data_IF_973092832918
#
_entry.id   IF_973092832918
#
_cell.length_a   1.000
_cell.length_b   1.000
_cell.length_c   1.000
_cell.angle_alpha   90.00
_cell.angle_beta   90.00
_cell.angle_gamma   90.00
#
_symmetry.space_group_name_H-M   'P 1'
#
loop_
_entity.id
_entity.type
_entity.pdbx_description
1 polymer ?
#
# COMPACT_ATOMS: atom_id res chain seq x y z
N UNK A 1 25.22 -8.56 2.29
CA UNK A 1 24.53 -7.10 2.57
C UNK A 1 23.85 -7.02 0.81
N UNK A 2 24.59 -7.48 -0.40
CA UNK A 2 24.19 -7.16 -1.57
C UNK A 2 23.32 -7.86 -1.92
N UNK A 3 23.03 -8.92 -1.75
CA UNK A 3 21.77 -9.60 -1.97
C UNK A 3 20.12 -8.58 -1.35
N UNK A 4 20.55 -8.46 0.15
CA UNK A 4 19.34 -7.92 0.82
C UNK A 4 18.78 -6.34 -0.17
N UNK A 5 19.80 -5.77 -0.57
CA UNK A 5 19.61 -4.46 -1.31
C UNK A 5 18.77 -5.09 -2.78
N UNK A 6 19.50 -6.01 -3.13
CA UNK A 6 18.66 -6.47 -4.56
C UNK A 6 17.32 -6.77 -4.82
N UNK A 7 17.11 -7.64 -3.18
CA UNK A 7 15.93 -8.14 -3.21
C UNK A 7 14.73 -7.08 -2.52
N UNK A 8 14.84 -6.00 -1.86
CA UNK A 8 14.26 -5.08 -1.32
C UNK A 8 14.37 -4.11 -2.34
N UNK A 9 15.08 -3.45 -3.03
CA UNK A 9 15.19 -2.63 -3.86
C UNK A 9 14.46 -2.78 -5.06
N UNK A 10 13.72 -3.96 -5.27
CA UNK A 10 13.45 -4.57 -6.09
C UNK A 10 11.64 -4.53 -6.01
N UNK A 11 10.92 -5.84 -6.82
CA UNK A 11 9.43 -6.31 -6.64
C UNK A 11 9.37 -6.61 -5.04
N UNK A 12 9.96 -7.05 -4.32
CA UNK A 12 9.35 -7.65 -3.15
C UNK A 12 8.51 -7.03 -2.47
N UNK A 13 7.42 -7.51 -1.66
CA UNK A 13 6.39 -6.84 -1.07
C UNK A 13 5.50 -6.39 -2.14
N UNK A 14 5.35 -6.40 -3.55
CA UNK A 14 4.34 -6.32 -4.48
C UNK A 14 3.48 -7.50 -4.69
N UNK A 15 2.24 -7.18 -4.83
CA UNK A 15 1.62 -8.22 -4.94
C UNK A 15 0.78 -8.02 -6.62
N UNK A 16 1.52 -7.67 -7.54
CA UNK A 16 1.38 -7.35 -8.74
C UNK A 16 0.62 -6.19 -9.26
N UNK A 17 0.38 -6.56 -11.07
CA UNK A 17 -0.54 -5.80 -11.46
C UNK A 17 0.53 -4.70 -12.54
N UNK A 18 -0.34 -3.75 -13.31
CA UNK A 18 0.34 -3.29 -14.52
C UNK A 18 1.22 -1.97 -13.61
N UNK A 19 2.85 -1.76 -14.27
CA UNK A 19 3.30 -0.06 -13.52
C UNK A 19 2.98 1.05 -14.34
N UNK A 20 1.61 0.61 -15.55
CA UNK A 20 1.37 1.82 -16.53
C UNK A 20 -0.16 1.87 -15.91
N UNK A 21 -0.63 0.94 -14.50
CA UNK A 21 -2.17 1.38 -14.23
C UNK A 21 -2.07 3.05 -13.74
N UNK A 22 -3.01 3.72 -14.04
CA UNK A 22 -3.95 4.88 -13.94
C UNK A 22 -3.68 4.68 -12.08
N UNK A 23 -4.34 3.76 -11.64
CA UNK A 23 -4.14 3.50 -10.29
C UNK A 23 -3.09 2.59 -9.37
N UNK A 24 -2.15 3.34 -8.29
CA UNK A 24 -1.59 2.22 -7.49
C UNK A 24 -2.04 2.05 -6.36
N UNK A 25 -1.96 0.99 -5.42
CA UNK A 25 -2.49 0.65 -3.94
C UNK A 25 -1.23 0.15 -3.05
N UNK A 26 -0.73 0.72 -1.96
CA UNK A 26 -0.09 0.47 -1.03
C UNK A 26 -0.64 0.57 0.03
N UNK A 27 -0.12 -0.71 0.22
CA UNK A 27 -0.36 -1.01 2.31
C UNK A 27 0.60 -0.79 2.61
N UNK A 28 1.16 -1.23 4.23
CA UNK A 28 2.08 -1.40 5.00
C UNK A 28 2.65 -2.62 4.78
N UNK A 29 2.49 -3.36 5.28
CA UNK A 29 3.30 -4.84 4.86
C UNK A 29 1.93 -6.01 4.69
N UNK A 30 2.01 -7.34 4.20
CA UNK A 30 1.28 -8.07 3.97
C UNK A 30 1.15 -9.16 5.34
N UNK A 31 0.34 -9.00 5.76
CA UNK A 31 -0.34 -9.68 7.33
C UNK A 31 -0.48 -11.02 6.81
N UNK A 32 -0.46 -11.72 5.57
CA UNK A 32 -0.98 -12.73 5.53
C UNK A 32 0.13 -13.77 5.09
N UNK A 33 1.73 -12.71 4.77
CA UNK A 33 2.40 -13.95 4.44
C UNK A 33 2.89 -14.52 5.60
N UNK A 34 2.73 -13.92 6.79
CA UNK A 34 3.65 -14.26 8.01
C UNK A 34 3.43 -15.72 8.16
N UNK A 35 1.55 -15.71 7.73
CA UNK A 35 0.71 -16.83 8.67
C UNK A 35 1.25 -18.63 7.82
N UNK A 36 1.84 -18.08 6.57
CA UNK A 36 2.45 -19.17 5.87
C UNK A 36 3.45 -20.23 6.51
N UNK A 37 3.11 -21.45 6.53
CA UNK A 37 4.25 -22.24 7.37
C UNK A 37 5.36 -21.96 6.76
N UNK A 38 6.50 -22.22 7.38
CA UNK A 38 8.13 -21.68 7.00
C UNK A 38 8.42 -20.34 6.35
N UNK A 39 7.56 -19.66 6.37
CA UNK A 39 8.01 -18.33 5.95
C UNK A 39 9.16 -17.75 6.06
N UNK A 40 9.30 -17.45 7.25
CA UNK A 40 10.74 -16.92 7.88
C UNK A 40 11.56 -17.62 7.85
N UNK A 41 11.39 -19.11 8.09
CA UNK A 41 12.56 -19.74 8.20
C UNK A 41 13.14 -20.41 6.29
N UNK A 42 12.25 -20.52 5.03
CA UNK A 42 12.33 -21.11 4.24
C UNK A 42 12.59 -19.54 3.15
N UNK A 43 10.95 -19.61 3.08
CA UNK A 43 10.42 -18.95 1.86
C UNK A 43 11.44 -17.11 1.90
N UNK A 44 11.44 -16.30 2.89
CA UNK A 44 11.83 -15.24 2.60
C UNK A 44 13.12 -15.11 2.68
N UNK A 45 14.50 -16.38 3.74
CA UNK A 45 15.70 -16.84 3.05
C UNK A 45 16.06 -17.10 1.88
N UNK A 46 15.35 -18.07 1.02
CA UNK A 46 15.24 -17.95 -0.58
C UNK A 46 15.65 -16.82 -1.19
N UNK A 47 14.37 -15.75 -1.08
CA UNK A 47 14.04 -14.87 -1.71
C UNK A 47 15.13 -13.92 -1.90
N UNK A 48 15.50 -13.62 -0.42
CA UNK A 48 16.61 -12.51 -0.69
C UNK A 48 17.54 -13.09 -0.70
N UNK A 49 18.11 -14.95 -1.24
CA UNK A 49 19.40 -15.34 -1.85
C UNK A 49 19.38 -15.24 -3.28
N UNK A 50 17.91 -15.28 -3.34
CA UNK A 50 17.42 -15.33 -5.45
C UNK A 50 17.71 -13.82 -5.51
N UNK A 51 17.80 -12.26 -4.65
CA UNK A 51 18.19 -11.26 -5.10
C UNK A 51 17.29 -10.55 -5.38
N UNK A 52 17.19 -10.37 -6.72
CA UNK A 52 15.70 -9.16 -7.42
C UNK A 52 14.72 -9.98 -7.17
N UNK A 53 13.72 -9.97 -6.63
CA UNK A 53 12.70 -10.03 -6.56
C UNK A 53 11.91 -9.82 -8.23
N UNK A 54 10.85 -10.84 -8.42
CA UNK A 54 9.84 -11.24 -9.59
C UNK A 54 8.53 -10.49 -9.39
N UNK A 55 7.78 -9.87 -10.07
CA UNK A 55 6.30 -10.26 -9.82
C UNK A 55 5.61 -10.23 -11.08
N UNK A 56 4.35 -10.53 -11.29
CA UNK A 56 3.47 -10.47 -12.38
C UNK A 56 3.28 -8.66 -13.15
N UNK A 57 3.73 -8.21 -13.66
CA UNK A 57 3.61 -7.09 -14.16
C UNK A 57 2.68 -6.38 -15.16
N UNK A 58 2.16 -7.66 -15.50
CA UNK A 58 0.88 -7.72 -16.62
C UNK A 58 -0.41 -8.18 -16.26
N UNK A 59 -0.52 -8.41 -14.77
CA UNK A 59 -1.73 -9.16 -14.25
C UNK A 59 -2.09 -8.60 -12.90
N UNK A 60 -3.41 -8.49 -12.53
CA UNK A 60 -4.00 -8.66 -10.91
C UNK A 60 -5.23 -9.57 -11.10
N UNK A 61 -5.16 -10.09 -9.68
CA UNK A 61 -6.17 -10.97 -9.52
C UNK A 61 -6.94 -10.36 -8.48
N UNK A 62 -7.86 -9.78 -9.19
CA UNK A 62 -9.36 -9.02 -8.26
C UNK A 62 -9.91 -10.33 -8.07
N UNK A 63 -10.26 -11.15 -8.65
CA UNK A 63 -10.92 -12.30 -7.62
C UNK A 63 -10.17 -12.88 -6.25
N UNK A 64 -8.68 -13.19 -6.79
CA UNK A 64 -8.15 -13.33 -5.07
C UNK A 64 -8.28 -12.07 -3.95
N UNK A 65 -8.20 -10.65 -4.61
CA UNK A 65 -8.61 -10.18 -4.12
C UNK A 65 -10.01 -9.98 -2.96
N UNK A 66 -10.78 -10.73 -3.51
CA UNK A 66 -12.39 -10.70 -3.34
C UNK A 66 -12.12 -11.94 -1.65
N UNK A 67 -11.18 -12.67 -1.70
CA UNK A 67 -10.96 -13.18 -0.67
C UNK A 67 -10.62 -13.26 0.50
N UNK A 68 -9.97 -11.91 0.86
CA UNK A 68 -9.91 -11.29 1.73
C UNK A 68 -10.13 -9.81 2.55
N UNK A 69 -10.65 -9.76 3.55
CA UNK A 69 -11.53 -8.63 4.19
C UNK A 69 -10.70 -7.32 3.67
N UNK A 70 -9.31 -7.26 3.62
CA UNK A 70 -8.63 -5.91 3.18
C UNK A 70 -8.76 -5.90 1.71
N UNK A 71 -8.80 -6.94 0.81
CA UNK A 71 -9.26 -7.00 -0.89
C UNK A 71 -10.55 -6.50 -1.10
N UNK A 72 -11.48 -6.71 -0.10
CA UNK A 72 -12.83 -6.63 -0.21
C UNK A 72 -13.42 -5.25 -0.07
N UNK A 73 -12.47 -4.85 1.18
CA UNK A 73 -12.65 -3.19 1.32
C UNK A 73 -11.95 -2.16 0.26
N UNK A 74 -10.45 -2.84 -0.19
CA UNK A 74 -9.83 -1.98 -1.14
C UNK A 74 -11.06 -1.83 -2.76
N UNK A 75 -11.55 -3.56 -3.15
CA UNK A 75 -12.69 -3.23 -4.21
C UNK A 75 -13.56 -2.46 -4.11
N UNK A 76 -14.18 -1.98 -2.77
CA UNK A 76 -15.43 -1.33 -2.33
C UNK A 76 -14.32 0.24 -2.55
N UNK A 77 -14.08 0.62 -2.38
CA UNK A 77 -13.40 2.06 -2.35
C UNK A 77 -12.76 2.29 -3.65
N UNK A 78 -12.90 1.52 -4.48
CA UNK A 78 -12.19 1.39 -6.11
C UNK A 78 -13.28 1.84 -6.60
N UNK A 79 -14.40 0.82 -6.41
CA UNK A 79 -15.76 1.15 -7.04
C UNK A 79 -16.36 2.57 -6.50
N UNK A 80 -16.22 3.07 -5.49
CA UNK A 80 -16.62 4.21 -4.78
C UNK A 80 -15.68 5.73 -5.67
N UNK A 81 -14.51 5.31 -5.92
CA UNK A 81 -13.38 6.59 -6.89
C UNK A 81 -14.11 6.20 -8.47
N UNK A 82 -14.66 5.24 -8.94
CA UNK A 82 -15.12 5.23 -10.26
C UNK A 82 -16.45 5.31 -10.28
N UNK A 83 -17.07 6.17 -9.40
CA UNK A 83 -18.27 7.10 -9.34
C UNK A 83 -19.85 5.89 -9.16
N UNK A 84 -19.18 4.74 -8.61
CA UNK A 84 -20.47 3.57 -8.07
C UNK A 84 -20.56 3.30 -6.76
N UNK A 85 -21.39 2.39 -6.30
CA UNK A 85 -21.59 2.12 -5.26
C UNK A 85 -20.87 1.10 -4.40
N UNK A 86 -20.63 1.09 -3.44
CA UNK A 86 -19.48 0.08 -2.70
C UNK A 86 -20.28 -0.98 -2.49
N UNK A 87 -21.23 -1.56 -2.73
CA UNK A 87 -21.78 -2.70 -2.64
C UNK A 87 -21.64 -3.02 -4.20
N UNK A 88 -21.16 -2.63 -5.34
CA UNK A 88 -20.82 -3.02 -6.46
C UNK A 88 -19.73 -3.61 -6.90
N UNK A 89 -18.82 -4.02 -5.82
CA UNK A 89 -17.52 -3.95 -5.58
C UNK A 89 -16.90 -5.15 -6.30
N UNK A 90 -17.91 -6.36 -6.47
CA UNK A 90 -18.02 -7.45 -7.16
C UNK A 90 -17.52 -7.35 -8.45
N UNK A 91 -18.26 -5.95 -9.23
CA UNK A 91 -17.71 -5.19 -10.64
C UNK A 91 -16.35 -5.07 -10.52
N UNK A 92 -15.87 -5.38 -10.07
CA UNK A 92 -13.97 -5.72 -10.23
C UNK A 92 -13.95 -7.27 -10.82
N UNK A 93 -14.61 -8.31 -10.74
CA UNK A 93 -14.19 -8.80 -11.43
C UNK A 93 -14.50 -9.52 -12.84
N UNK A 94 -15.11 -7.88 -13.39
CA UNK A 94 -15.02 -7.76 -15.06
C UNK A 94 -14.04 -6.92 -15.47
N UNK A 95 -13.01 -6.91 -14.36
CA UNK A 95 -11.85 -5.84 -14.96
C UNK A 95 -10.88 -6.80 -15.54
N UNK A 96 -9.68 -6.31 -15.92
CA UNK A 96 -8.59 -6.99 -16.77
C UNK A 96 -7.57 -7.48 -15.63
N UNK A 97 -7.64 -6.69 -15.03
CA UNK A 97 -6.30 -5.98 -14.04
C UNK A 97 -5.03 -5.37 -14.17
N UNK A 98 -5.53 -4.71 -15.27
CA UNK A 98 -4.34 -3.04 -15.85
C UNK A 98 -5.14 -2.25 -15.13
N UNK A 99 -5.99 -2.32 -14.50
CA UNK A 99 -6.58 -0.83 -13.59
C UNK A 99 -5.39 -0.67 -12.07
N UNK A 100 -4.93 -1.74 -11.94
CA UNK A 100 -3.94 -1.11 -10.80
C UNK A 100 -2.71 -1.84 -10.95
N UNK A 101 -2.09 -1.26 -10.30
CA UNK A 101 -0.52 -2.05 -9.33
C UNK A 101 -0.46 -2.03 -7.92
N UNK A 102 -0.12 -3.16 -7.13
CA UNK A 102 -0.39 -3.24 -5.68
C UNK A 102 0.78 -3.76 -5.15
N UNK A 103 1.29 -2.67 -3.90
CA UNK A 103 2.70 -3.26 -3.25
C UNK A 103 2.68 -2.89 -1.54
N UNK A 104 3.65 -3.00 -1.47
CA UNK A 104 3.72 -2.53 0.14
C UNK A 104 4.37 -2.04 0.40
N UNK A 105 4.70 -0.60 1.23
CA UNK A 105 5.63 0.26 1.86
C UNK A 105 7.02 -0.87 2.36
N UNK A 106 6.72 -1.73 3.13
CA UNK A 106 8.26 -2.83 3.43
C UNK A 106 8.05 -3.69 2.54
N UNK A 107 9.22 -4.90 2.48
CA UNK A 107 9.17 -5.67 1.64
C UNK A 107 8.90 -7.08 2.29
N UNK A 108 9.20 -6.97 3.62
CA UNK A 108 9.37 -8.09 4.54
C UNK A 108 7.53 -8.23 4.62
N UNK A 109 6.34 -9.47 4.53
CA UNK A 109 5.69 -9.97 5.42
C UNK A 109 5.77 -9.85 6.64
N UNK A 110 4.85 -9.17 7.74
CA UNK A 110 4.86 -9.00 8.71
C UNK A 110 3.70 -8.89 9.80
N UNK A 111 2.87 -9.31 10.63
CA UNK A 111 1.62 -9.21 11.04
C UNK A 111 1.45 -8.91 12.32
N UNK A 112 2.29 -8.30 12.27
CA UNK A 112 2.50 -7.52 13.92
C UNK A 112 3.44 -6.21 13.79
N UNK A 113 2.99 -5.47 15.44
CA UNK A 113 3.95 -4.19 15.45
C UNK A 113 4.74 -4.69 16.93
N UNK A 114 4.65 -5.53 17.10
CA UNK A 114 5.51 -6.27 18.12
C UNK A 114 7.12 -6.69 17.62
N UNK A 115 7.75 -5.42 18.52
CA UNK A 115 9.72 -5.52 18.00
C UNK A 115 10.17 -6.78 18.14
N UNK A 116 9.40 -7.91 19.34
CA UNK A 116 10.28 -9.15 20.07
C UNK A 116 9.97 -9.97 18.93
N UNK A 117 8.94 -10.09 18.10
CA UNK A 117 9.33 -10.99 16.54
C UNK A 117 10.20 -10.93 15.95
N UNK A 118 10.60 -9.88 15.72
CA UNK A 118 11.65 -9.70 14.90
C UNK A 118 12.95 -11.03 15.31
N UNK A 119 13.15 -10.91 16.47
CA UNK A 119 14.11 -11.56 17.04
C UNK A 119 13.53 -13.18 17.03
N UNK A 120 12.42 -13.43 17.81
CA UNK A 120 11.47 -14.72 17.37
C UNK A 120 11.95 -15.58 16.12
N UNK A 121 11.96 -14.48 15.40
CA UNK A 121 11.60 -15.12 14.04
C UNK A 121 13.19 -15.25 13.09
N UNK A 122 13.79 -15.23 14.08
CA UNK A 122 15.54 -14.85 13.45
C UNK A 122 15.62 -13.79 12.32
N UNK A 123 14.75 -13.02 12.41
CA UNK A 123 14.89 -11.91 11.11
C UNK A 123 16.24 -10.94 11.38
N UNK A 124 16.61 -10.94 12.43
CA UNK A 124 18.31 -9.71 12.49
C UNK A 124 19.25 -11.15 11.87
N UNK A 125 18.94 -12.81 11.97
CA UNK A 125 19.83 -13.74 11.01
C UNK A 125 19.74 -13.11 9.54
N UNK A 126 18.51 -13.17 9.51
CA UNK A 126 17.97 -13.78 7.92
C UNK A 126 18.20 -11.79 7.02
N UNK A 127 18.06 -10.88 7.85
CA UNK A 127 18.15 -9.30 7.22
C UNK A 127 19.88 -9.22 7.23
N UNK A 128 20.15 -9.58 8.39
CA UNK A 128 21.64 -8.79 9.22
C UNK A 128 20.97 -7.81 10.09
N UNK A 129 19.75 -7.26 10.20
CA UNK A 129 19.34 -5.96 11.29
C UNK A 129 19.12 -6.44 12.15
N UNK A 130 19.69 -6.00 13.24
CA UNK A 130 19.61 -6.17 14.90
C UNK A 130 18.04 -5.86 15.20
N UNK A 131 17.41 -4.94 14.77
CA UNK A 131 15.98 -4.73 14.82
C UNK A 131 15.03 -4.35 13.52
N UNK A 132 13.49 -4.60 13.51
CA UNK A 132 12.71 -4.14 12.41
C UNK A 132 13.06 -2.42 12.31
N UNK A 133 13.01 -1.75 13.48
CA UNK A 133 13.47 -0.07 12.92
C UNK A 133 14.68 0.23 12.20
N UNK A 134 15.97 -0.55 12.25
CA UNK A 134 17.06 -0.43 11.31
C UNK A 134 16.83 -0.91 10.42
N UNK A 135 16.28 -2.41 9.89
CA UNK A 135 16.45 -2.73 8.52
C UNK A 135 14.79 -1.82 7.85
N UNK A 136 13.82 -0.78 9.09
CA UNK A 136 13.27 0.19 7.83
C UNK A 136 13.73 1.41 7.89
N UNK A 137 14.79 2.09 8.40
CA UNK A 137 15.45 2.70 8.78
C UNK A 137 16.41 2.71 7.21
N UNK A 138 17.15 1.58 6.73
CA UNK A 138 17.73 1.26 5.87
C UNK A 138 16.91 0.97 4.58
N UNK A 139 16.07 0.45 4.66
CA UNK A 139 14.54 0.89 3.57
C UNK A 139 14.29 1.56 3.36
N UNK A 140 14.33 2.77 4.31
CA UNK A 140 14.07 4.58 3.82
C UNK A 140 15.38 4.88 3.12
N UNK A 141 16.80 4.94 3.40
CA UNK A 141 17.87 5.22 2.48
C UNK A 141 17.78 4.04 0.88
N UNK A 142 17.35 2.94 1.05
CA UNK A 142 17.67 2.28 0.07
C UNK A 142 16.32 2.07 -1.25
N UNK A 143 15.27 1.25 -0.42
CA UNK A 143 14.10 1.08 -1.40
C UNK A 143 13.06 1.84 -1.41
N UNK A 144 13.13 3.19 -0.64
CA UNK A 144 12.33 4.39 -0.99
C UNK A 144 12.48 4.93 -2.43
N UNK A 145 13.51 5.74 -2.49
CA UNK A 145 14.57 6.18 -3.67
C UNK A 145 13.84 5.28 -5.01
N UNK A 146 14.09 3.80 -5.02
CA UNK A 146 13.75 3.10 -5.68
C UNK A 146 12.59 2.99 -6.19
N UNK A 147 11.44 3.44 -5.39
CA UNK A 147 9.86 3.41 -5.73
C UNK A 147 9.25 4.94 -6.05
N UNK A 148 10.26 6.30 -5.48
CA UNK A 148 10.03 7.27 -5.95
C UNK A 148 10.35 7.04 -7.43
N UNK A 149 11.28 6.93 -7.77
CA UNK A 149 12.22 7.01 -9.59
C UNK A 149 11.10 5.99 -10.12
N UNK A 150 10.54 4.59 -9.67
CA UNK A 150 9.72 4.35 -10.32
C UNK A 150 8.20 4.68 -11.05
N UNK A 151 7.66 5.89 -9.40
CA UNK A 151 6.69 6.48 -9.71
C UNK A 151 6.83 7.63 -10.69
N UNK A 152 8.17 8.35 -10.24
CA UNK A 152 8.44 9.08 -11.27
C UNK A 152 8.42 8.60 -13.21
N UNK A 153 8.79 7.44 -13.11
CA UNK A 153 8.67 6.92 -14.61
C UNK A 153 7.68 6.28 -14.99
N UNK A 154 6.54 6.20 -14.17
CA UNK A 154 5.27 5.52 -14.94
C UNK A 154 4.45 6.12 -14.29
N UNK A 155 4.29 7.04 -13.44
CA UNK A 155 3.66 8.75 -13.42
C UNK A 155 2.01 7.98 -13.65
N UNK A 156 1.66 7.10 -12.14
CA UNK A 156 0.31 7.24 -12.21
C UNK A 156 -0.48 8.20 -11.79
N UNK A 157 -2.05 8.50 -12.08
CA UNK A 157 -2.88 9.27 -11.98
C UNK A 157 -3.63 9.30 -10.40
N UNK A 158 -3.25 8.11 -9.55
CA UNK A 158 -3.33 8.23 -8.47
C UNK A 158 -2.68 6.74 -7.59
N UNK A 159 -1.90 7.20 -6.59
CA UNK A 159 -1.47 6.40 -5.18
C UNK A 159 -2.29 6.29 -4.27
N UNK A 160 -2.84 5.36 -3.90
CA UNK A 160 -3.69 4.77 -2.73
C UNK A 160 -2.78 4.35 -1.63
N UNK A 161 -2.59 4.90 0.04
CA UNK A 161 -1.90 4.33 0.51
C UNK A 161 -2.75 4.57 1.86
N UNK A 162 -2.72 3.01 2.54
CA UNK A 162 -3.33 2.72 3.68
C UNK A 162 -2.57 2.67 5.20
N UNK A 163 -2.96 3.69 5.83
CA UNK A 163 -2.60 3.50 7.32
C UNK A 163 -1.72 4.86 7.65
N UNK A 164 -2.93 5.59 8.28
CA UNK A 164 -2.31 7.42 8.68
C UNK A 164 -1.04 7.44 9.35
N UNK A 165 -0.94 5.75 10.25
CA UNK A 165 0.65 6.51 10.93
C UNK A 165 1.97 6.13 10.06
N UNK A 166 1.53 5.89 9.09
CA UNK A 166 3.00 5.66 8.05
C UNK A 166 2.58 7.11 6.66
N UNK A 167 2.06 7.78 7.06
CA UNK A 167 1.96 9.10 6.34
C UNK A 167 3.44 9.41 6.14
N UNK A 168 4.55 10.34 6.95
CA UNK A 168 5.58 10.58 6.68
C UNK A 168 6.41 8.95 5.79
N UNK A 169 5.99 7.90 6.04
CA UNK A 169 6.50 7.12 5.18
C UNK A 169 6.15 7.04 3.33
N UNK A 170 5.18 6.83 3.64
CA UNK A 170 4.35 6.75 2.17
C UNK A 170 4.77 8.41 1.57
N UNK A 171 4.46 9.84 2.05
CA UNK A 171 5.39 11.07 1.49
C UNK A 171 6.95 10.38 0.86
N UNK A 172 7.75 10.21 1.66
CA UNK A 172 9.18 9.20 0.97
C UNK A 172 9.04 8.32 0.19
N UNK A 173 8.13 7.77 0.76
CA UNK A 173 8.22 6.58 -0.70
C UNK A 173 7.86 6.25 -2.08
N UNK A 174 6.82 8.13 -2.08
CA UNK A 174 6.58 8.32 -3.61
C UNK A 174 7.17 9.36 -4.07
N UNK A 175 7.05 10.30 -2.85
CA UNK A 175 7.96 11.90 -3.22
C UNK A 175 9.37 11.80 -3.10
N UNK A 176 9.48 11.07 -2.39
CA UNK A 176 10.88 10.97 -2.19
C UNK A 176 11.97 11.95 -3.45
N UNK A 177 13.24 12.94 -3.37
CA UNK A 177 13.81 13.75 -4.23
C UNK A 177 12.78 14.95 -4.76
N UNK A 178 11.87 15.10 -4.24
CA UNK A 178 10.79 15.86 -5.39
C UNK A 178 10.40 17.08 -4.27
N UNK A 179 9.97 18.34 -4.81
CA UNK A 179 9.37 19.14 -3.59
C UNK A 179 7.74 18.99 -4.03
N UNK A 180 7.24 18.98 -2.35
CA UNK A 180 6.07 18.33 -2.56
C UNK A 180 5.13 19.79 -2.15
N UNK A 181 3.51 19.77 -3.06
CA UNK A 181 2.63 20.72 -2.56
C UNK A 181 2.71 20.33 -1.48
N UNK A 182 1.88 21.60 -0.60
CA UNK A 182 1.30 21.48 0.68
C UNK A 182 0.44 19.98 0.93
N UNK A 183 0.70 19.80 1.96
CA UNK A 183 -0.13 18.32 2.70
C UNK A 183 -1.55 19.05 3.13
N UNK A 184 -2.58 18.77 2.21
CA UNK A 184 -3.57 18.79 2.59
C UNK A 184 -4.11 17.14 3.42
N UNK A 185 -5.51 17.98 4.17
CA UNK A 185 -6.17 17.30 5.33
C UNK A 185 -7.54 17.29 5.14
N UNK A 186 -7.89 16.16 4.98
CA UNK A 186 -9.61 16.28 4.95
C UNK A 186 -10.24 15.26 5.97
N UNK A 187 -11.99 15.33 5.89
CA UNK A 187 -12.05 14.44 7.16
C UNK A 187 -13.36 14.01 6.36
N UNK A 188 -13.76 12.76 6.91
CA UNK A 188 -15.42 12.47 6.75
C UNK A 188 -16.09 12.07 8.19
N UNK A 189 -16.98 12.36 8.08
CA UNK A 189 -17.82 11.84 9.56
C UNK A 189 -18.92 10.73 9.06
N UNK A 190 -18.23 10.10 10.15
CA UNK A 190 -19.37 8.50 10.15
C UNK A 190 -21.14 8.91 9.98
N UNK A 191 -22.01 8.07 9.76
CA UNK A 191 -23.76 8.37 10.08
C UNK A 191 -23.73 7.77 11.65
N UNK A 192 -22.91 6.36 11.82
CA UNK A 192 -23.75 6.11 13.20
C UNK A 192 -23.14 6.49 14.39
N UNK A 193 -24.20 6.34 15.04
CA UNK A 193 -23.80 6.53 16.44
C UNK A 193 -22.82 5.92 17.38
N UNK A 194 -22.69 4.73 16.73
CA UNK A 194 -21.69 3.88 17.18
C UNK A 194 -20.51 3.78 16.77
N UNK A 195 -20.45 4.42 15.53
CA UNK A 195 -18.89 5.11 15.87
C UNK A 195 -19.00 6.22 15.27
N UNK A 196 -18.57 6.75 16.58
CA UNK A 196 -18.99 8.70 16.07
C UNK A 196 -17.13 9.21 15.73
N UNK A 197 -16.06 8.75 15.48
CA UNK A 197 -15.08 9.59 15.46
C UNK A 197 -14.85 9.67 14.19
N UNK A 198 -14.09 11.04 13.10
CA UNK A 198 -14.42 11.56 12.25
C UNK A 198 -12.76 10.67 11.69
N UNK A 199 -12.83 10.24 10.40
CA UNK A 199 -11.51 9.95 9.40
C UNK A 199 -10.72 10.83 9.01
N UNK A 200 -9.58 11.44 9.44
CA UNK A 200 -8.61 11.95 9.27
C UNK A 200 -8.30 11.30 7.46
N UNK A 201 -7.84 11.92 6.74
CA UNK A 201 -6.99 11.32 5.71
C UNK A 201 -6.20 12.70 4.92
N UNK A 202 -5.50 11.96 4.34
CA UNK A 202 -4.07 13.16 3.39
C UNK A 202 -4.08 13.36 2.48
N UNK A 203 -4.01 14.47 1.57
CA UNK A 203 -3.81 14.26 0.09
C UNK A 203 -2.62 15.25 -0.33
N UNK A 204 -1.99 14.65 -1.49
CA UNK A 204 -0.87 16.08 -1.72
C UNK A 204 -0.95 15.77 -3.60
N UNK A 205 -0.31 16.53 -4.54
CA UNK A 205 0.38 16.33 -5.73
C UNK A 205 1.74 16.57 -5.91
N UNK A 206 1.60 15.22 -6.11
CA UNK A 206 3.29 15.06 -6.75
C UNK A 206 3.65 15.41 -8.11
N UNK A 207 4.71 15.79 -8.05
CA UNK A 207 5.19 16.46 -9.68
C UNK A 207 5.34 15.02 -10.29
N UNK A 208 5.39 14.55 -11.59
CA UNK A 208 4.45 15.49 -12.71
C UNK A 208 2.77 15.76 -12.52
N UNK A 209 2.18 14.22 -12.16
CA UNK A 209 0.54 14.52 -12.22
C UNK A 209 0.32 13.07 -11.60
N UNK A 210 0.69 13.18 -10.31
CA UNK A 210 0.15 12.14 -9.55
C UNK A 210 -0.29 12.74 -7.91
N UNK A 211 -1.75 12.20 -7.88
CA UNK A 211 -2.49 12.40 -6.74
C UNK A 211 -2.09 11.34 -5.37
N UNK A 212 -1.82 11.37 -4.82
CA UNK A 212 -1.09 10.29 -3.34
C UNK A 212 -2.06 11.10 -2.58
N UNK A 213 -2.75 9.88 -1.93
CA UNK A 213 -4.06 10.00 -0.92
C UNK A 213 -3.70 9.16 0.02
N UNK A 214 -3.37 9.51 1.65
CA UNK A 214 -3.18 8.48 2.84
C UNK A 214 -4.64 8.49 3.06
N UNK A 215 -5.53 7.51 3.83
CA UNK A 215 -6.16 6.71 3.98
C UNK A 215 -6.19 6.20 5.52
N UNK A 216 -6.53 6.38 6.35
CA UNK A 216 -6.80 5.47 7.85
C UNK A 216 -6.80 4.05 6.73
N UNK A 217 -6.58 3.15 7.99
CA UNK A 217 -6.59 1.85 7.14
C UNK A 217 -8.12 0.62 7.04
N UNK A 218 -8.27 -0.08 6.55
CA UNK A 218 -9.85 -0.43 6.38
C UNK A 218 -10.28 -0.94 7.95
N UNK A 219 -9.98 -1.71 8.77
CA UNK A 219 -10.21 -2.33 10.08
C UNK A 219 -9.96 -1.47 11.10
N UNK A 220 -10.62 -1.42 12.02
CA UNK A 220 -10.36 -1.17 13.37
C UNK A 220 -11.27 -0.05 13.85
N UNK A 221 -11.19 0.43 14.78
CA UNK A 221 -11.89 2.00 16.01
C UNK A 221 -11.87 2.69 15.03
N UNK A 222 -11.03 2.97 14.60
CA UNK A 222 -10.55 4.15 13.38
C UNK A 222 -10.06 4.12 12.18
N UNK A 223 -10.69 2.90 11.46
CA UNK A 223 -10.69 2.96 10.25
C UNK A 223 -11.58 2.67 9.13
N UNK A 224 -11.50 2.38 8.20
CA UNK A 224 -12.62 2.87 6.94
C UNK A 224 -13.59 1.70 7.09
N UNK A 225 -13.90 1.29 8.10
CA UNK A 225 -14.66 -0.21 8.87
C UNK A 225 -16.34 0.56 8.08
N UNK A 226 -16.37 0.73 6.94
CA UNK A 226 -17.75 0.90 6.90
C UNK A 226 -17.96 1.25 5.45
N UNK A 227 -18.99 0.42 4.85
CA UNK A 227 -19.56 1.06 3.15
C UNK A 227 -19.79 2.45 3.39
N UNK A 228 -20.33 3.21 4.04
CA UNK A 228 -20.49 4.56 3.87
C UNK A 228 -19.28 5.25 4.10
N UNK A 229 -18.64 4.66 5.09
CA UNK A 229 -17.01 5.44 4.71
C UNK A 229 -16.68 5.42 3.61
N UNK A 230 -16.20 4.03 3.16
CA UNK A 230 -15.43 3.70 1.78
C UNK A 230 -16.22 4.33 0.66
N UNK A 231 -17.39 4.40 0.69
CA UNK A 231 -18.19 5.43 -0.12
C UNK A 231 -18.19 6.92 -0.01
N UNK A 232 -18.07 7.68 0.53
CA UNK A 232 -17.54 9.14 1.48
C UNK A 232 -16.25 9.22 0.62
N UNK A 233 -15.15 8.34 1.54
CA UNK A 233 -13.83 8.90 0.58
C UNK A 233 -13.54 8.58 -0.42
N UNK A 234 -14.21 7.48 -1.51
CA UNK A 234 -13.91 7.19 -3.13
C UNK A 234 -14.31 8.16 -3.66
N UNK A 235 -15.77 8.90 -3.08
CA UNK A 235 -16.18 10.12 -3.85
C UNK A 235 -15.74 11.09 -3.52
N UNK A 236 -14.62 11.90 -2.67
CA UNK A 236 -14.02 12.73 -2.07
C UNK A 236 -12.77 12.12 -3.34
N UNK A 237 -11.95 11.28 -3.39
CA UNK A 237 -10.85 10.92 -4.29
C UNK A 237 -11.12 11.41 -5.63
N UNK A 238 -12.07 10.84 -5.96
CA UNK A 238 -13.08 11.07 -7.63
C UNK A 238 -12.78 12.26 -7.78
N UNK A 239 -13.19 13.54 -6.96
CA UNK A 239 -13.44 14.92 -7.06
C UNK A 239 -12.05 15.17 -6.90
N UNK A 240 -10.93 15.06 -5.92
CA UNK A 240 -9.54 15.39 -6.54
C UNK A 240 -9.00 15.21 -7.42
N UNK A 241 -9.56 13.81 -7.93
CA UNK A 241 -8.78 13.57 -9.63
C UNK A 241 -9.71 14.49 -10.30
N UNK A 242 -11.34 14.91 -10.39
CA UNK A 242 -11.47 15.68 -11.53
C UNK A 242 -10.83 17.02 -11.49
N UNK A 243 -10.34 17.51 -10.26
CA UNK A 243 -9.68 18.87 -10.23
C UNK A 243 -8.41 18.87 -10.72
N UNK A 244 -7.84 17.82 -11.11
CA UNK A 244 -6.37 17.71 -10.91
C UNK A 244 -6.25 17.26 -12.47
N UNK A 245 -7.31 17.20 -13.58
CA UNK A 245 -7.37 17.10 -14.71
C UNK A 245 -7.89 18.40 -15.47
#
# INVERSE_FOLDING_TARGET
>A
MENIESWACSFSGCDGGYLSANTWLCGIEWGGGSKKPDYYEKTLPEEIKKGSAEVNLEWHDWADSLTYPYGISFAKLYQAIKGRNVEDYQYVLKLTGKELFKMNLYPIAFDSTDHNLWHQYGLDKITGFKSKFLFNTWCFFNRFPFFAELRRKHNPKLIICTGIDYLRDFLMFFGGNTSIERLNIDHVSPISVANSYDRQFFWVKLPPNTLLVVVPFFSGRYGLNSNYLLQEIGAKIKSLLDQSI
#
